data_IF_688098589265
#
_entry.id   IF_688098589265
#
_cell.length_a   1.000
_cell.length_b   1.000
_cell.length_c   1.000
_cell.angle_alpha   90.00
_cell.angle_beta   90.00
_cell.angle_gamma   90.00
#
_symmetry.space_group_name_H-M   'P 1'
#
loop_
_entity.id
_entity.type
_entity.pdbx_description
1 polymer ?
#
# COMPACT_ATOMS: atom_id res chain seq x y z
N UNK A 1 -9.59 12.04 24.83
CA UNK A 1 -8.20 12.42 23.93
C UNK A 1 -7.66 10.93 23.21
N UNK A 2 -7.89 10.52 22.24
CA UNK A 2 -6.80 9.70 21.67
C UNK A 2 -5.52 9.83 21.74
N UNK A 3 -4.80 8.66 22.27
CA UNK A 3 -3.87 8.63 22.63
C UNK A 3 -3.03 7.99 21.29
N UNK A 4 -1.97 8.87 20.22
CA UNK A 4 -1.17 8.70 19.80
C UNK A 4 0.03 7.80 20.35
N UNK A 5 -0.03 6.73 19.73
CA UNK A 5 1.38 5.37 20.11
C UNK A 5 2.11 5.25 18.75
N UNK A 6 3.11 4.70 18.93
CA UNK A 6 4.10 4.08 18.31
C UNK A 6 3.90 2.57 17.95
N UNK A 7 4.00 2.27 16.94
CA UNK A 7 3.80 0.51 17.16
C UNK A 7 4.67 0.64 16.05
N UNK A 8 6.07 -0.65 15.94
CA UNK A 8 7.00 -0.84 15.15
C UNK A 8 6.09 -1.52 13.95
N UNK A 9 6.29 -1.45 12.73
CA UNK A 9 5.99 -2.04 11.79
C UNK A 9 6.58 -3.52 11.55
N UNK A 10 6.62 -4.74 12.39
CA UNK A 10 7.53 -5.51 11.75
C UNK A 10 7.55 -6.64 10.75
N UNK A 11 8.35 -7.37 10.28
CA UNK A 11 8.23 -8.51 9.23
C UNK A 11 7.09 -9.52 9.22
N UNK A 12 6.56 -9.98 8.56
CA UNK A 12 5.13 -10.75 8.94
C UNK A 12 6.00 -11.86 7.58
N UNK A 13 5.83 -13.46 8.03
CA UNK A 13 5.87 -14.17 6.61
C UNK A 13 4.74 -13.86 5.96
N UNK A 14 4.97 -14.64 4.53
CA UNK A 14 3.64 -14.87 3.52
C UNK A 14 3.03 -14.99 3.98
N UNK A 15 2.41 -15.99 4.87
CA UNK A 15 1.50 -16.80 5.47
C UNK A 15 0.46 -16.18 7.02
N UNK A 16 1.60 -15.65 7.70
CA UNK A 16 1.07 -14.70 8.78
C UNK A 16 0.32 -13.54 7.58
N UNK A 17 1.06 -13.02 7.17
CA UNK A 17 0.25 -11.34 6.21
C UNK A 17 -0.78 -12.19 5.82
N UNK A 18 -1.15 -13.44 4.90
CA UNK A 18 -2.17 -13.46 4.37
C UNK A 18 -3.37 -13.81 5.43
N UNK A 19 -3.21 -14.36 6.56
CA UNK A 19 -3.96 -14.68 7.74
C UNK A 19 -4.41 -13.18 8.56
N UNK A 20 -3.68 -12.55 8.66
CA UNK A 20 -4.22 -11.22 9.13
C UNK A 20 -4.80 -10.36 8.24
N UNK A 21 -4.71 -10.28 6.92
CA UNK A 21 -5.05 -9.99 5.37
C UNK A 21 -6.80 -10.61 5.69
N UNK A 22 -7.02 -11.68 5.67
CA UNK A 22 -8.10 -12.51 5.87
C UNK A 22 -8.88 -12.23 7.16
N UNK A 23 -8.39 -12.12 7.97
CA UNK A 23 -8.87 -11.71 9.57
C UNK A 23 -10.44 -11.00 9.77
N UNK A 24 -10.47 -9.94 9.16
CA UNK A 24 -11.60 -9.53 9.18
C UNK A 24 -11.52 -7.98 9.81
N UNK A 25 -10.78 -7.99 10.87
CA UNK A 25 -10.51 -6.71 11.64
C UNK A 25 -9.66 -5.88 10.92
N UNK A 26 -10.00 -5.01 10.77
CA UNK A 26 -9.37 -3.61 10.53
C UNK A 26 -7.96 -3.06 10.88
N UNK A 27 -7.48 -3.42 11.99
CA UNK A 27 -6.85 -2.87 12.74
C UNK A 27 -4.99 -3.76 12.09
N UNK A 28 -5.73 -5.50 11.95
CA UNK A 28 -4.83 -6.15 11.68
C UNK A 28 -4.28 -6.40 10.26
N UNK A 29 -5.45 -6.51 9.28
CA UNK A 29 -5.42 -5.70 7.46
C UNK A 29 -4.55 -4.32 7.65
N UNK A 30 -4.80 -3.88 8.49
CA UNK A 30 -4.17 -2.45 8.11
C UNK A 30 -2.66 -2.58 8.57
N UNK A 31 -2.14 -3.44 9.46
CA UNK A 31 -0.67 -3.91 9.92
C UNK A 31 -0.55 -4.54 9.13
N UNK A 32 -1.00 -5.40 8.27
CA UNK A 32 -0.06 -6.70 7.63
C UNK A 32 -0.07 -5.58 6.18
N UNK A 33 -0.69 -5.34 5.52
CA UNK A 33 -0.79 -4.06 4.45
C UNK A 33 0.55 -3.35 4.73
N UNK A 34 0.63 -2.47 5.87
CA UNK A 34 1.74 -1.61 6.00
C UNK A 34 3.09 -2.73 6.19
N UNK A 35 3.20 -3.82 6.98
CA UNK A 35 4.53 -4.72 6.80
C UNK A 35 4.65 -5.00 5.01
N UNK A 36 3.66 -5.88 4.77
CA UNK A 36 3.87 -6.08 2.81
C UNK A 36 4.71 -4.91 2.31
N UNK A 37 4.15 -4.09 2.65
CA UNK A 37 4.65 -2.68 1.92
C UNK A 37 5.78 -2.24 2.24
N UNK A 38 6.93 -2.48 3.36
CA UNK A 38 7.67 -2.32 4.14
C UNK A 38 8.33 -3.47 3.90
N UNK A 39 8.14 -4.63 3.77
CA UNK A 39 9.36 -5.80 4.07
C UNK A 39 9.16 -6.84 3.07
N UNK A 40 8.58 -7.06 2.00
CA UNK A 40 7.81 -7.88 1.07
C UNK A 40 9.00 -7.97 0.19
N UNK A 41 9.49 -9.65 0.06
CA UNK A 41 10.47 -9.84 -1.22
C UNK A 41 9.91 -9.67 -2.30
N UNK A 42 8.52 -9.79 -2.82
CA UNK A 42 7.77 -9.85 -3.77
C UNK A 42 7.07 -8.48 -3.58
N UNK A 43 7.81 -6.95 -4.43
CA UNK A 43 6.80 -5.99 -4.28
C UNK A 43 5.94 -5.83 -5.29
N UNK A 44 5.87 -6.80 -6.25
CA UNK A 44 4.80 -6.76 -7.33
C UNK A 44 3.68 -7.01 -6.82
N UNK A 45 3.98 -8.09 -6.30
CA UNK A 45 2.70 -9.41 -5.57
C UNK A 45 2.13 -8.18 -4.30
N UNK A 46 2.94 -7.64 -3.41
CA UNK A 46 2.42 -6.80 -2.34
C UNK A 46 1.49 -5.33 -3.02
N UNK A 47 2.10 -4.58 -3.88
CA UNK A 47 1.30 -3.73 -4.43
C UNK A 47 -0.03 -4.06 -4.86
N UNK A 48 0.05 -5.84 -5.79
CA UNK A 48 -1.37 -6.05 -6.12
C UNK A 48 -2.49 -6.19 -5.41
N UNK A 49 -1.82 -6.97 -4.17
CA UNK A 49 -2.90 -7.24 -2.99
C UNK A 49 -2.83 -5.76 -2.20
N UNK A 50 -2.50 -4.61 -2.05
CA UNK A 50 -2.46 -3.19 -1.65
C UNK A 50 -3.86 -2.47 -2.37
N UNK A 51 -3.73 -3.08 -4.28
CA UNK A 51 -5.30 -2.58 -5.08
C UNK A 51 -6.11 -2.45 -4.90
N UNK A 52 -6.26 -4.16 -3.96
CA UNK A 52 -7.11 -4.90 -3.80
C UNK A 52 -8.38 -4.06 -2.76
N UNK A 53 -7.35 -3.43 -1.94
CA UNK A 53 -8.26 -3.05 -0.80
C UNK A 53 -8.31 -1.51 -0.18
N UNK A 54 -8.46 -0.99 -1.98
CA UNK A 54 -9.19 0.36 -1.77
C UNK A 54 -10.28 0.56 -2.23
N UNK A 55 -10.75 -0.88 -2.69
CA UNK A 55 -12.42 -0.72 -2.19
C UNK A 55 -12.88 -0.95 -0.97
N UNK A 56 -12.35 -1.60 -0.35
CA UNK A 56 -12.41 -1.52 1.25
C UNK A 56 -13.75 -0.14 1.68
N UNK A 57 -14.74 -0.83 2.21
CA UNK A 57 -15.55 0.10 3.36
C UNK A 57 -14.74 0.55 4.50
N UNK A 58 -13.70 0.19 4.99
CA UNK A 58 -12.86 1.06 5.62
C UNK A 58 -11.95 1.50 5.51
N UNK A 59 -12.31 2.89 5.92
CA UNK A 59 -11.44 3.95 5.51
C UNK A 59 -10.06 4.24 6.28
N UNK A 60 -9.54 3.72 7.17
CA UNK A 60 -8.38 3.22 7.39
C UNK A 60 -7.64 1.30 6.92
N UNK A 61 -8.08 0.61 6.20
CA UNK A 61 -7.78 -0.35 5.45
C UNK A 61 -7.46 0.34 4.33
N UNK A 62 -7.96 1.16 3.52
CA UNK A 62 -7.95 2.35 2.31
C UNK A 62 -6.52 2.66 2.84
N UNK A 63 -6.47 3.89 3.52
CA UNK A 63 -5.28 4.49 3.91
C UNK A 63 -4.08 3.94 4.29
N UNK A 64 -4.11 2.18 4.80
CA UNK A 64 -3.04 1.28 5.17
C UNK A 64 -2.97 1.15 3.68
N UNK A 65 -3.68 0.62 2.70
CA UNK A 65 -3.47 0.03 1.09
C UNK A 65 -2.49 1.24 0.66
N UNK A 66 -2.90 2.87 0.56
CA UNK A 66 -2.18 3.56 -0.31
C UNK A 66 -0.57 3.90 0.31
N UNK A 67 -0.32 3.66 1.49
CA UNK A 67 0.86 3.93 2.30
C UNK A 67 1.35 2.29 2.15
N UNK A 68 1.07 1.54 1.68
CA UNK A 68 1.50 0.32 1.44
C UNK A 68 2.59 0.23 0.02
N UNK A 69 1.73 1.14 -1.25
CA UNK A 69 2.20 1.28 -2.00
C UNK A 69 3.16 2.51 -1.84
N UNK A 70 3.02 3.61 -1.22
CA UNK A 70 4.11 4.54 -0.85
C UNK A 70 5.42 3.89 -0.76
N UNK A 71 5.39 3.51 1.18
CA UNK A 71 6.43 2.69 1.31
C UNK A 71 6.84 1.36 0.00
N UNK A 72 6.07 0.76 -0.55
CA UNK A 72 6.58 0.33 -1.73
C UNK A 72 7.20 1.11 -2.92
N UNK A 73 7.47 2.25 -3.31
CA UNK A 73 8.03 2.85 -3.92
C UNK A 73 9.27 3.31 -3.09
N UNK A 74 9.62 3.45 -1.94
CA UNK A 74 10.69 3.91 -0.86
C UNK A 74 11.52 2.99 -1.33
N UNK A 75 11.05 1.70 -0.94
CA UNK A 75 12.12 0.85 -0.80
C UNK A 75 12.65 -0.13 -1.47
N UNK A 76 11.48 -0.45 -2.97
CA UNK A 76 11.08 -1.35 -3.88
C UNK A 76 11.77 -0.71 -5.01
N UNK A 77 11.88 0.78 -4.78
CA UNK A 77 12.28 1.59 -6.24
C UNK A 77 11.61 1.45 -7.66
N UNK A 78 10.42 0.73 -7.42
CA UNK A 78 9.38 0.60 -8.27
C UNK A 78 7.99 0.46 -8.36
N UNK A 79 7.18 1.07 -9.15
CA UNK A 79 5.60 0.49 -8.95
C UNK A 79 5.20 0.63 -9.98
N UNK A 80 4.09 -0.75 -9.84
CA UNK A 80 3.29 -1.09 -11.04
C UNK A 80 2.67 0.00 -11.64
N UNK A 81 2.53 0.07 -13.10
CA UNK A 81 1.87 1.01 -13.91
C UNK A 81 -0.17 0.76 -13.30
N UNK A 82 -0.29 -0.61 -13.25
CA UNK A 82 -1.36 -1.04 -12.75
C UNK A 82 -1.85 -0.43 -11.47
N UNK A 83 -0.93 -0.22 -10.90
CA UNK A 83 -0.83 0.16 -9.23
C UNK A 83 -1.11 1.81 -9.46
N UNK A 84 -0.10 2.60 -10.29
CA UNK A 84 0.04 3.68 -10.00
C UNK A 84 -1.10 4.08 -10.80
N UNK A 85 -1.61 3.80 -11.53
CA UNK A 85 -3.19 3.68 -12.08
C UNK A 85 -4.64 3.84 -11.23
N UNK A 86 -4.50 3.21 -10.37
CA UNK A 86 -5.54 2.69 -9.38
C UNK A 86 -5.53 3.73 -8.46
N UNK A 87 -4.00 3.88 -7.87
CA UNK A 87 -3.69 5.35 -6.61
C UNK A 87 -4.60 6.37 -7.26
N UNK A 88 -4.35 6.81 -8.44
CA UNK A 88 -4.37 8.18 -9.07
C UNK A 88 -6.26 8.08 -9.25
N UNK A 89 -6.54 7.01 -9.83
CA UNK A 89 -8.29 7.11 -9.76
C UNK A 89 -8.82 6.91 -8.47
N UNK A 90 -8.36 6.31 -7.21
CA UNK A 90 -8.90 6.81 -5.82
C UNK A 90 -8.49 8.11 -5.63
N UNK A 91 -7.54 8.55 -6.30
CA UNK A 91 -6.97 10.43 -6.12
C UNK A 91 -8.63 11.03 -5.92
N UNK A 92 -9.55 10.84 -7.35
CA UNK A 92 -10.65 11.04 -7.48
C UNK A 92 -11.46 11.37 -6.09
N UNK A 93 -11.57 10.48 -5.45
CA UNK A 93 -12.24 10.66 -3.97
C UNK A 93 -11.71 11.33 -2.66
N UNK A 94 -12.44 12.38 -2.47
CA UNK A 94 -12.24 13.44 -1.59
C UNK A 94 -11.74 13.01 0.05
N UNK A 95 -12.41 11.83 0.28
CA UNK A 95 -11.77 11.85 1.48
C UNK A 95 -10.03 11.13 1.01
N UNK A 96 -9.24 10.41 0.21
CA UNK A 96 -8.31 9.85 0.45
C UNK A 96 -7.17 10.79 -0.52
N UNK A 97 -7.61 11.86 -1.05
CA UNK A 97 -7.41 12.51 -2.31
C UNK A 97 -5.73 12.96 -1.26
N UNK A 98 -5.65 13.98 -0.17
CA UNK A 98 -4.50 14.22 0.25
C UNK A 98 -3.38 13.20 0.40
N UNK A 99 -3.57 11.31 0.87
CA UNK A 99 -2.81 10.56 1.17
C UNK A 99 -2.38 10.21 -0.41
N UNK A 100 -3.73 10.17 -1.14
CA UNK A 100 -3.24 9.69 -2.66
C UNK A 100 -2.12 10.51 -3.32
N UNK A 101 -1.98 11.92 -3.01
CA UNK A 101 -1.15 13.06 -3.15
C UNK A 101 -0.07 12.12 -2.86
N UNK A 102 0.17 12.28 -1.27
CA UNK A 102 1.37 12.18 -0.93
C UNK A 102 2.41 10.48 -1.35
N UNK A 103 1.16 10.12 -1.20
CA UNK A 103 1.97 8.69 -2.06
C UNK A 103 2.85 8.63 -3.55
N UNK A 104 1.72 9.50 -4.23
CA UNK A 104 2.22 10.19 -5.59
C UNK A 104 3.32 10.63 -5.51
N UNK A 105 3.81 12.42 -4.78
CA UNK A 105 4.97 12.25 -4.63
C UNK A 105 5.66 11.55 -4.00
N UNK A 106 6.20 10.50 -3.48
CA UNK A 106 6.43 9.60 -2.99
C UNK A 106 7.31 8.59 -4.04
N UNK A 107 6.23 8.24 -5.12
CA UNK A 107 6.53 7.55 -6.14
C UNK A 107 7.47 8.53 -7.32
N UNK A 108 7.12 9.52 -7.08
CA UNK A 108 7.77 10.67 -8.32
C UNK A 108 8.95 10.89 -7.41
N UNK A 109 9.26 10.45 -6.27
CA UNK A 109 10.41 11.14 -5.63
C UNK A 109 11.49 9.82 -5.56
N UNK A 110 10.95 8.37 -5.35
CA UNK A 110 12.02 7.27 -5.07
C UNK A 110 11.69 5.98 -5.93
N UNK A 111 10.82 6.15 -7.31
CA UNK A 111 10.44 5.18 -7.81
C UNK A 111 10.21 5.30 -9.40
N UNK A 112 10.51 4.14 -10.30
CA UNK A 112 10.16 4.64 -11.55
C UNK A 112 8.80 3.70 -11.89
N UNK A 113 7.64 4.24 -12.67
CA UNK A 113 6.33 3.28 -13.08
C UNK A 113 6.84 2.38 -13.88
N UNK A 114 6.71 0.91 -13.89
CA UNK A 114 6.55 0.03 -14.85
C UNK A 114 5.73 -0.47 -15.16
N UNK A 115 5.61 -1.19 -16.46
CA UNK A 115 4.57 -2.19 -17.00
C UNK A 115 4.76 -3.35 -16.57
N UNK A 116 3.48 -3.83 -15.64
CA UNK A 116 3.36 -5.25 -15.29
C UNK A 116 4.03 -6.59 -15.41
N UNK A 117 4.59 -6.08 -17.18
CA UNK A 117 5.31 -7.34 -17.93
C UNK A 117 6.83 -6.80 -17.05
N UNK A 118 7.06 -6.07 -16.49
CA UNK A 118 8.68 -5.93 -16.71
C UNK A 118 9.17 -4.84 -17.15
N UNK A 119 8.84 -4.27 -18.53
CA UNK A 119 9.17 -3.21 -19.34
C UNK A 119 9.11 -1.71 -18.96
N UNK A 120 10.04 -1.05 -18.69
CA UNK A 120 9.91 0.48 -18.27
C UNK A 120 8.78 1.13 -19.71
N UNK A 121 7.93 1.84 -19.01
CA UNK A 121 7.54 2.72 -20.47
C UNK A 121 8.18 3.94 -20.42
#
# INVERSE_FOLDING_TARGET
MNQKRYVDITPLSDADALAELESGDSERISTALLSIGLHSADWAAAQQVAVRFFKSESETIVAAAVLSIAHSARAGKYVLKSAFDSLRELGANELFAGRVQDAMDDITMFASVISDSGNVE
#
